data_IF_127716749958
#
_entry.id   IF_127716749958
#
_cell.length_a   1.000
_cell.length_b   1.000
_cell.length_c   1.000
_cell.angle_alpha   90.00
_cell.angle_beta   90.00
_cell.angle_gamma   90.00
#
_symmetry.space_group_name_H-M   'P 1'
#
loop_
_entity.id
_entity.type
_entity.pdbx_description
1 polymer ?
#
# COMPACT_ATOMS: atom_id res chain seq x y z
N UNK A 1 16.33 -0.87 -8.49
CA UNK A 1 14.99 -0.36 -9.73
C UNK A 1 15.71 -0.55 -10.97
N UNK A 2 14.82 -1.22 -11.92
CA UNK A 2 15.70 -1.40 -13.46
C UNK A 2 13.95 -0.40 -13.84
N UNK A 3 14.51 0.24 -14.82
CA UNK A 3 13.77 0.75 -15.90
C UNK A 3 14.18 0.53 -17.36
N UNK A 4 13.37 0.85 -18.26
CA UNK A 4 13.04 0.83 -19.45
C UNK A 4 13.23 2.49 -20.19
N UNK A 5 13.45 3.33 -19.45
CA UNK A 5 13.69 4.85 -20.43
C UNK A 5 13.79 4.45 -21.48
N UNK A 6 13.02 5.10 -22.68
CA UNK A 6 13.31 5.26 -24.47
C UNK A 6 14.13 6.17 -24.64
N UNK A 7 14.81 6.08 -26.07
CA UNK A 7 15.99 7.49 -25.76
C UNK A 7 15.04 8.54 -26.23
N UNK A 8 15.42 9.80 -26.40
CA UNK A 8 14.33 10.91 -26.62
C UNK A 8 14.11 11.24 -28.01
N UNK A 9 13.44 11.67 -28.76
CA UNK A 9 12.55 11.48 -29.84
C UNK A 9 12.10 12.85 -30.09
N UNK A 10 12.22 13.65 -31.16
CA UNK A 10 11.49 14.98 -31.68
C UNK A 10 11.12 14.41 -32.90
N UNK A 11 10.03 15.08 -33.00
CA UNK A 11 9.04 14.49 -34.46
C UNK A 11 8.33 16.03 -34.83
N UNK A 12 8.95 16.55 -35.38
CA UNK A 12 8.16 17.93 -36.37
C UNK A 12 8.50 18.84 -35.18
N UNK A 13 9.81 18.57 -34.34
CA UNK A 13 10.35 19.91 -33.16
C UNK A 13 8.87 19.72 -32.08
N UNK A 14 8.37 18.93 -31.63
CA UNK A 14 7.13 17.89 -31.14
C UNK A 14 8.04 17.22 -30.18
N UNK A 15 8.10 17.34 -28.63
CA UNK A 15 8.71 16.17 -27.89
C UNK A 15 7.51 14.57 -27.72
N UNK A 16 8.00 13.75 -27.92
CA UNK A 16 6.70 13.14 -27.84
C UNK A 16 7.04 11.98 -27.15
N UNK A 17 5.18 12.19 -25.83
CA UNK A 17 4.49 11.14 -25.17
C UNK A 17 5.71 9.76 -25.06
N UNK A 18 6.43 9.29 -23.94
CA UNK A 18 7.00 8.20 -24.12
C UNK A 18 6.63 7.87 -22.85
N UNK A 19 6.88 6.00 -23.07
CA UNK A 19 5.97 5.15 -21.89
C UNK A 19 7.78 4.41 -21.43
N UNK A 20 7.20 5.13 -20.37
CA UNK A 20 8.92 4.08 -19.17
C UNK A 20 8.47 2.81 -18.43
N UNK A 21 8.66 1.80 -18.68
CA UNK A 21 8.34 0.90 -17.82
C UNK A 21 9.41 0.62 -17.01
N UNK A 22 8.81 0.35 -15.35
CA UNK A 22 10.06 -0.01 -14.11
C UNK A 22 9.36 -1.43 -13.47
N UNK A 23 10.87 -1.55 -13.10
CA UNK A 23 10.77 -2.91 -11.94
C UNK A 23 11.23 -2.64 -10.78
N UNK A 24 10.63 -2.57 -9.69
CA UNK A 24 10.74 -2.76 -8.23
C UNK A 24 11.09 -3.59 -7.33
N UNK A 25 11.60 -3.34 -6.50
CA UNK A 25 12.17 -4.32 -5.28
C UNK A 25 12.52 -3.82 -3.97
N UNK A 26 12.43 -4.76 -2.85
CA UNK A 26 12.92 -4.24 -2.23
C UNK A 26 12.23 -5.17 -0.55
N UNK A 27 12.43 -4.30 0.63
CA UNK A 27 12.00 -4.99 1.58
C UNK A 27 11.13 -4.12 2.56
N UNK A 28 10.22 -4.05 3.64
CA UNK A 28 9.58 -3.57 3.75
C UNK A 28 9.54 -4.08 5.47
N UNK A 29 9.74 -2.95 6.67
CA UNK A 29 8.91 -3.42 7.71
C UNK A 29 8.36 -2.22 8.29
N UNK A 30 7.16 -2.73 8.97
CA UNK A 30 6.04 -1.68 9.75
C UNK A 30 5.70 -2.29 10.99
N UNK A 31 5.45 -1.28 11.74
CA UNK A 31 5.48 -1.63 13.36
C UNK A 31 4.04 -0.45 13.68
N UNK A 32 3.20 -1.43 14.18
CA UNK A 32 2.00 -1.25 15.01
C UNK A 32 2.19 -0.61 16.34
N UNK A 33 2.49 1.17 16.35
CA UNK A 33 2.55 1.76 17.95
C UNK A 33 1.17 1.81 18.62
N UNK A 34 0.19 2.28 17.77
CA UNK A 34 -1.56 1.92 18.65
C UNK A 34 -2.64 1.84 17.48
N UNK A 35 -3.45 0.49 18.02
CA UNK A 35 -4.45 0.45 17.73
C UNK A 35 -5.24 0.56 18.39
N UNK A 36 -6.44 1.64 18.33
CA UNK A 36 -7.66 1.93 19.35
C UNK A 36 -8.60 2.38 18.51
N UNK A 37 -9.61 1.73 17.99
CA UNK A 37 -11.15 2.41 17.96
C UNK A 37 -11.88 2.53 18.75
N UNK A 38 -12.00 3.75 18.62
CA UNK A 38 -12.68 4.98 19.11
C UNK A 38 -13.82 5.45 18.65
N UNK A 39 -15.00 5.75 19.00
CA UNK A 39 -16.48 6.42 18.57
C UNK A 39 -17.16 6.05 19.15
N UNK A 40 -18.18 6.84 18.85
CA UNK A 40 -19.73 6.91 19.36
C UNK A 40 -20.73 6.05 18.50
N UNK A 41 -21.41 5.08 19.10
CA UNK A 41 -22.50 5.02 18.17
C UNK A 41 -23.87 5.55 18.63
N UNK A 42 -24.19 6.27 17.28
CA UNK A 42 -25.45 7.55 17.61
C UNK A 42 -25.83 6.46 16.28
N UNK A 43 -27.68 6.43 16.97
CA UNK A 43 -28.94 6.18 15.86
C UNK A 43 -30.33 5.87 16.46
N UNK A 44 -31.23 6.35 15.68
CA UNK A 44 -32.41 6.35 15.95
C UNK A 44 -33.17 5.32 15.16
N UNK A 45 -33.99 3.78 15.44
CA UNK A 45 -34.12 3.33 14.82
C UNK A 45 -35.96 3.42 15.94
N UNK A 46 -36.55 4.35 15.24
CA UNK A 46 -38.08 5.09 15.46
C UNK A 46 -38.50 5.08 16.16
N UNK A 47 -37.61 6.18 16.98
CA UNK A 47 -38.64 7.10 18.68
C UNK A 47 -37.78 6.96 20.02
N UNK A 48 -36.28 6.14 19.85
CA UNK A 48 -35.65 5.72 21.16
C UNK A 48 -33.80 6.26 20.25
N UNK A 49 -33.60 7.46 21.08
CA UNK A 49 -32.30 7.70 21.07
C UNK A 49 -31.22 6.93 21.32
N UNK A 50 -30.19 6.46 20.87
CA UNK A 50 -29.87 5.42 21.41
C UNK A 50 -28.32 6.15 20.99
N UNK A 51 -27.39 6.37 22.16
CA UNK A 51 -25.90 6.74 22.38
C UNK A 51 -25.29 5.78 23.16
N UNK A 52 -23.84 5.17 22.37
CA UNK A 52 -22.93 4.06 22.60
C UNK A 52 -22.07 4.36 22.40
N UNK A 53 -20.73 4.94 23.19
CA UNK A 53 -19.47 4.95 23.37
C UNK A 53 -18.45 3.53 23.17
N UNK A 54 -17.93 3.12 22.32
CA UNK A 54 -17.09 1.86 22.02
C UNK A 54 -15.77 2.12 22.34
N UNK A 55 -14.67 1.43 22.50
CA UNK A 55 -13.61 1.88 22.43
C UNK A 55 -12.97 0.37 22.44
N UNK A 56 -12.33 -0.25 20.99
CA UNK A 56 -12.20 -1.60 20.82
C UNK A 56 -10.69 -1.50 20.65
N UNK A 57 -10.14 -2.37 21.33
CA UNK A 57 -8.36 -2.84 21.39
C UNK A 57 -8.20 -3.75 20.42
N UNK A 58 -7.96 -3.04 19.00
CA UNK A 58 -7.93 -3.89 17.65
C UNK A 58 -6.47 -4.51 17.82
N UNK A 59 -5.22 -4.03 18.51
CA UNK A 59 -4.27 -4.58 18.32
C UNK A 59 -3.92 -6.57 18.14
N UNK A 60 -4.87 -7.18 18.84
CA UNK A 60 -4.44 -8.21 18.91
C UNK A 60 -5.34 -8.70 17.30
N UNK A 61 -6.07 -8.17 16.54
CA UNK A 61 -6.71 -8.68 15.20
C UNK A 61 -5.45 -8.26 14.20
N UNK A 62 -4.14 -7.41 14.45
CA UNK A 62 -3.12 -7.29 13.37
C UNK A 62 -1.84 -7.75 14.52
N UNK A 63 -0.96 -7.46 13.24
CA UNK A 63 0.30 -7.75 13.80
C UNK A 63 1.05 -6.47 14.34
N UNK A 64 1.94 -6.50 15.13
CA UNK A 64 1.99 -5.76 16.21
C UNK A 64 3.59 -5.56 15.38
N UNK A 65 4.68 -6.60 14.68
CA UNK A 65 5.42 -6.34 13.52
C UNK A 65 4.83 -6.93 12.37
N UNK A 66 4.86 -6.29 11.20
CA UNK A 66 5.52 -6.75 10.02
C UNK A 66 6.41 -6.66 8.84
N UNK A 67 6.61 -7.58 8.80
CA UNK A 67 8.20 -7.74 7.87
C UNK A 67 8.09 -8.36 6.29
N UNK A 68 8.48 -7.55 5.59
CA UNK A 68 8.65 -8.77 4.42
C UNK A 68 8.93 -7.98 2.91
N UNK A 69 8.90 -8.78 1.71
CA UNK A 69 9.73 -8.37 0.74
C UNK A 69 8.53 -7.51 -0.05
N UNK A 70 8.61 -6.60 -1.18
CA UNK A 70 7.77 -5.94 -1.75
C UNK A 70 8.39 -6.16 -3.23
N UNK A 71 7.67 -5.84 -4.17
CA UNK A 71 7.93 -6.20 -6.05
C UNK A 71 7.12 -5.68 -6.22
N UNK A 72 7.19 -4.72 -7.27
CA UNK A 72 6.63 -3.75 -7.81
C UNK A 72 7.18 -3.68 -9.29
N UNK A 73 6.01 -3.43 -10.46
CA UNK A 73 5.78 -3.20 -11.70
C UNK A 73 4.86 -2.71 -12.23
N UNK A 74 5.43 -1.28 -12.96
CA UNK A 74 4.75 -0.04 -13.40
C UNK A 74 5.31 0.28 -15.14
N UNK A 75 4.36 1.64 -15.49
CA UNK A 75 4.95 1.91 -15.98
C UNK A 75 4.01 3.48 -16.23
N UNK A 76 4.96 4.40 -16.40
CA UNK A 76 4.69 6.17 -16.33
C UNK A 76 4.57 6.55 -18.15
N UNK A 77 3.37 6.78 -18.64
CA UNK A 77 3.40 7.41 -20.20
C UNK A 77 3.30 9.29 -19.92
N UNK A 78 3.96 9.53 -20.89
CA UNK A 78 3.83 11.25 -20.89
C UNK A 78 5.22 11.76 -21.54
N UNK A 79 5.75 13.09 -21.01
CA UNK A 79 6.57 13.45 -21.76
C UNK A 79 6.98 14.99 -20.17
N UNK A 80 6.41 15.73 -20.50
CA UNK A 80 6.34 16.84 -19.37
C UNK A 80 5.73 16.36 -18.25
N UNK A 81 4.59 16.00 -18.06
CA UNK A 81 3.80 15.76 -17.02
C UNK A 81 3.48 14.12 -17.80
N UNK A 82 3.55 13.04 -16.41
CA UNK A 82 3.29 12.00 -16.67
C UNK A 82 2.03 11.59 -15.92
N UNK A 83 1.62 10.20 -16.91
CA UNK A 83 0.57 9.19 -16.06
C UNK A 83 1.31 7.97 -15.03
N UNK A 84 1.11 7.84 -14.24
CA UNK A 84 1.88 6.56 -13.89
C UNK A 84 0.65 5.69 -13.33
N UNK A 85 1.00 4.04 -13.80
CA UNK A 85 0.23 2.98 -12.80
C UNK A 85 1.46 2.49 -12.27
N UNK A 86 1.20 1.99 -11.16
CA UNK A 86 2.34 0.45 -10.41
C UNK A 86 1.48 -0.56 -9.96
N UNK A 87 1.41 -2.02 -9.56
CA UNK A 87 1.13 -2.89 -9.18
C UNK A 87 2.17 -3.15 -8.14
N UNK A 88 1.79 -3.52 -7.27
CA UNK A 88 3.04 -4.20 -6.38
C UNK A 88 2.70 -5.40 -5.20
N UNK A 89 3.05 -6.15 -5.15
CA UNK A 89 2.82 -7.21 -4.45
C UNK A 89 3.81 -7.13 -3.48
N UNK A 90 3.31 -7.12 -2.18
CA UNK A 90 3.65 -7.39 -0.70
C UNK A 90 3.33 -8.75 -0.03
N UNK A 91 4.35 -9.35 -0.10
CA UNK A 91 5.18 -10.68 0.48
C UNK A 91 5.03 -10.50 2.17
N UNK A 92 4.26 -10.32 3.64
CA UNK A 92 4.90 -10.24 4.49
C UNK A 92 5.72 -11.63 4.66
N UNK A 93 7.02 -11.61 5.33
CA UNK A 93 7.47 -13.36 5.96
C UNK A 93 7.59 -13.09 7.36
N UNK A 94 6.99 -11.97 8.25
CA UNK A 94 7.21 -12.01 9.36
C UNK A 94 5.95 -11.58 9.70
N UNK A 95 5.24 -12.19 10.94
CA UNK A 95 4.13 -12.20 11.16
C UNK A 95 4.30 -12.64 12.99
N UNK A 96 4.36 -11.08 13.78
CA UNK A 96 4.13 -11.23 15.28
C UNK A 96 2.64 -11.39 15.56
N UNK A 97 1.42 -11.38 14.72
CA UNK A 97 0.17 -11.77 15.69
C UNK A 97 0.16 -12.72 16.76
N UNK A 98 0.70 -13.84 16.87
CA UNK A 98 0.29 -14.79 17.04
C UNK A 98 1.41 -14.96 18.76
N UNK A 99 2.77 -14.83 18.40
CA UNK A 99 3.82 -14.75 19.56
C UNK A 99 4.48 -13.98 18.92
N UNK A 100 5.04 -12.46 19.87
CA UNK A 100 6.32 -11.51 19.56
C UNK A 100 7.64 -12.21 19.88
N UNK A 101 7.61 -13.15 20.69
CA UNK A 101 9.14 -14.15 21.15
C UNK A 101 9.13 -14.88 19.80
N UNK A 102 8.07 -15.53 19.32
CA UNK A 102 8.62 -16.76 17.93
C UNK A 102 7.95 -15.74 16.73
N UNK A 103 8.54 -14.88 16.16
CA UNK A 103 7.79 -14.22 14.63
C UNK A 103 7.92 -15.61 13.69
N UNK A 104 6.65 -15.90 13.62
CA UNK A 104 6.41 -17.24 12.43
C UNK A 104 6.29 -17.21 10.95
N UNK A 105 6.77 -17.86 10.37
CA UNK A 105 6.80 -17.56 8.80
C UNK A 105 5.21 -17.81 8.45
N UNK A 106 4.34 -16.38 7.92
CA UNK A 106 3.22 -17.17 7.63
C UNK A 106 2.96 -16.47 6.03
N UNK A 107 3.31 -17.10 5.09
CA UNK A 107 3.29 -17.65 3.91
C UNK A 107 2.05 -17.02 3.43
N UNK A 108 0.86 -16.41 3.89
CA UNK A 108 -1.04 -16.64 3.80
C UNK A 108 -0.81 -15.06 3.68
N UNK A 109 -0.08 -13.95 4.35
CA UNK A 109 0.22 -12.22 4.23
C UNK A 109 0.45 -11.62 2.85
N UNK A 110 -0.49 -11.64 1.91
CA UNK A 110 -0.12 -11.07 0.56
C UNK A 110 -0.71 -10.24 0.42
N UNK A 111 -0.30 -8.80 0.55
CA UNK A 111 -1.32 -7.59 -0.27
C UNK A 111 -1.41 -7.56 -1.51
N UNK A 112 -1.90 -6.69 -2.31
CA UNK A 112 -1.30 -6.16 -3.91
C UNK A 112 -2.02 -4.95 -3.72
N UNK A 113 -1.02 -4.51 -4.27
CA UNK A 113 -1.38 -2.48 -4.25
C UNK A 113 -1.89 -1.96 -5.74
N UNK A 114 -2.38 -1.41 -6.05
CA UNK A 114 -2.79 -0.87 -7.41
C UNK A 114 -2.64 0.33 -6.85
N UNK A 115 -1.86 1.31 -7.82
CA UNK A 115 -1.91 2.83 -7.37
C UNK A 115 -1.89 3.46 -9.19
N UNK A 116 -2.55 4.46 -8.82
CA UNK A 116 -2.50 5.29 -10.41
C UNK A 116 -2.04 6.51 -9.16
N UNK A 117 -1.11 6.87 -10.17
CA UNK A 117 -0.20 9.09 -9.86
C UNK A 117 -0.13 9.77 -11.08
N UNK A 118 -0.46 11.01 -10.85
CA UNK A 118 0.20 12.00 -11.83
C UNK A 118 1.61 13.03 -11.14
N UNK A 119 2.64 12.76 -12.35
CA UNK A 119 3.45 13.47 -11.85
C UNK A 119 3.69 14.82 -13.19
N UNK A 120 4.01 15.67 -12.15
CA UNK A 120 4.08 17.09 -12.79
C UNK A 120 5.39 17.65 -13.37
#
# INVERSE_FOLDING_TARGET
>A
QFTTVPKDQTIYGRERARTTFHLSGGIYGAYLLDAQFKGTNTGAPIGIAFEGDFSNDVRPQYSEYDGGAILGLGFEHGYYRKLGFEARVLLSLIDSADDPQKPFFKHQNMAITLSVYFLL
#
